data_IF_613501253669
#
_entry.id   IF_613501253669
#
_cell.length_a   1.000
_cell.length_b   1.000
_cell.length_c   1.000
_cell.angle_alpha   90.00
_cell.angle_beta   90.00
_cell.angle_gamma   90.00
#
_symmetry.space_group_name_H-M   'P 1'
#
loop_
_entity.id
_entity.type
_entity.pdbx_description
1 polymer ?
#
# COMPACT_ATOMS: atom_id res chain seq x y z
N UNK A 1 5.54 1.93 10.94
CA UNK A 1 6.41 2.91 10.29
C UNK A 1 7.56 1.80 10.12
N UNK A 2 7.60 0.55 9.93
CA UNK A 2 8.62 -0.09 9.72
C UNK A 2 9.72 0.43 8.26
N UNK A 3 8.93 0.42 7.17
CA UNK A 3 9.63 0.74 5.85
C UNK A 3 10.37 1.75 6.11
N UNK A 4 9.68 2.86 6.49
CA UNK A 4 10.76 4.48 6.59
C UNK A 4 11.43 4.07 7.35
N UNK A 5 11.29 3.54 8.35
CA UNK A 5 12.78 2.96 9.47
C UNK A 5 13.79 2.36 9.25
N UNK A 6 13.00 1.34 8.25
CA UNK A 6 14.15 0.71 7.60
C UNK A 6 15.54 0.94 6.39
N UNK A 7 14.45 1.88 5.50
CA UNK A 7 14.95 2.90 4.84
C UNK A 7 15.60 3.91 4.89
N UNK A 8 15.23 4.59 6.29
CA UNK A 8 15.96 5.91 6.53
C UNK A 8 17.31 5.57 7.00
N UNK A 9 17.70 4.49 7.82
CA UNK A 9 19.02 3.91 7.89
C UNK A 9 20.05 3.78 7.06
N UNK A 10 19.31 4.02 5.80
CA UNK A 10 20.47 3.68 4.24
C UNK A 10 20.92 4.76 3.57
N UNK A 11 19.15 5.56 3.58
CA UNK A 11 19.06 6.74 2.54
C UNK A 11 17.84 7.00 3.00
N UNK A 12 18.04 8.52 3.68
CA UNK A 12 16.62 9.12 3.98
C UNK A 12 15.94 9.70 2.83
N UNK A 13 16.90 10.20 2.03
CA UNK A 13 15.74 11.05 0.84
C UNK A 13 15.03 9.83 -0.15
N UNK A 14 15.54 8.68 -0.24
CA UNK A 14 14.86 7.66 -1.00
C UNK A 14 13.40 6.73 0.00
N UNK A 15 13.73 7.24 1.50
CA UNK A 15 12.96 7.02 2.46
C UNK A 15 11.99 7.48 2.12
N UNK A 16 11.70 9.24 1.95
CA UNK A 16 11.03 9.98 2.04
C UNK A 16 10.22 9.49 0.47
N UNK A 17 10.95 9.57 -0.05
CA UNK A 17 10.29 9.37 -1.70
C UNK A 17 9.09 7.57 -1.76
N UNK A 18 9.85 7.12 -1.81
CA UNK A 18 8.80 5.79 -1.34
C UNK A 18 7.67 5.79 -0.52
N UNK A 19 7.83 6.52 1.06
CA UNK A 19 6.56 7.13 1.95
C UNK A 19 5.93 7.59 1.09
N UNK A 20 5.90 8.81 0.50
CA UNK A 20 5.57 9.59 -0.60
C UNK A 20 4.29 8.83 -1.24
N UNK A 21 5.46 7.89 -2.46
CA UNK A 21 4.72 7.60 -2.95
C UNK A 21 4.03 6.11 -3.20
N UNK A 22 3.77 5.97 -1.82
CA UNK A 22 2.79 4.77 -1.02
C UNK A 22 1.57 5.65 -0.77
N UNK A 23 1.99 6.88 0.04
CA UNK A 23 0.82 7.60 0.15
C UNK A 23 -0.22 8.15 -0.91
N UNK A 24 0.32 8.56 -1.83
CA UNK A 24 -0.32 9.15 -3.05
C UNK A 24 -0.77 7.68 -3.79
N UNK A 25 -0.17 6.71 -3.46
CA UNK A 25 -1.25 5.57 -4.01
C UNK A 25 -2.60 5.09 -3.54
N UNK A 26 -2.85 5.43 -2.17
CA UNK A 26 -3.19 5.34 -1.46
C UNK A 26 -4.42 6.09 -1.38
N UNK A 27 -4.59 7.40 -1.44
CA UNK A 27 -4.95 8.70 -1.67
C UNK A 27 -6.37 7.93 -2.51
N UNK A 28 -5.89 7.62 -4.08
CA UNK A 28 -6.56 7.22 -5.29
C UNK A 28 -7.54 5.89 -4.79
N UNK A 29 -7.31 5.14 -3.70
CA UNK A 29 -8.23 3.97 -3.25
C UNK A 29 -9.41 4.63 -2.44
N UNK A 30 -9.44 5.91 -2.12
CA UNK A 30 -10.94 6.89 -1.98
C UNK A 30 -11.91 7.26 -2.44
N UNK A 31 -11.01 7.30 -4.14
CA UNK A 31 -12.08 7.77 -5.03
C UNK A 31 -12.20 6.80 -5.93
N UNK A 32 -11.41 5.92 -5.79
CA UNK A 32 -11.47 4.80 -6.59
C UNK A 32 -11.33 3.37 -5.61
N UNK A 33 -11.86 2.86 -4.84
CA UNK A 33 -11.87 1.97 -4.35
C UNK A 33 -11.64 0.45 -4.76
N UNK A 34 -12.07 -0.02 -5.98
CA UNK A 34 -12.16 -1.40 -6.36
C UNK A 34 -10.92 -1.31 -7.66
N UNK A 35 -9.79 0.04 -7.17
CA UNK A 35 -8.63 0.14 -8.29
C UNK A 35 -8.08 -1.21 -7.90
N UNK A 36 -7.78 -2.13 -7.16
CA UNK A 36 -6.97 -2.98 -6.19
C UNK A 36 -7.42 -4.62 -6.89
N UNK A 37 -6.54 -5.29 -7.72
CA UNK A 37 -6.96 -6.96 -7.83
C UNK A 37 -7.75 -7.59 -6.32
N UNK A 38 -8.18 -8.53 -6.57
CA UNK A 38 -8.65 -9.69 -5.69
C UNK A 38 -7.50 -10.04 -4.81
N UNK A 39 -7.41 -10.20 -3.78
CA UNK A 39 -6.25 -10.37 -3.00
C UNK A 39 -6.29 -11.96 -2.86
N UNK A 40 -5.24 -12.81 -1.94
CA UNK A 40 -5.02 -14.00 -1.51
C UNK A 40 -5.88 -14.32 -0.27
N UNK A 41 -6.00 -13.53 0.19
CA UNK A 41 -6.98 -13.12 1.31
C UNK A 41 -8.36 -12.91 0.96
N UNK A 42 -9.20 -13.91 1.46
CA UNK A 42 -10.50 -13.86 1.10
C UNK A 42 -11.03 -12.18 1.72
N UNK A 43 -12.12 -11.30 1.34
CA UNK A 43 -12.62 -9.77 1.26
C UNK A 43 -11.12 -8.76 1.38
N UNK A 44 -9.90 -9.36 0.46
CA UNK A 44 -8.66 -8.21 0.57
C UNK A 44 -8.71 -7.85 -1.19
N UNK A 45 -7.97 -6.88 -0.99
CA UNK A 45 -7.85 -6.71 -2.21
C UNK A 45 -6.21 -5.75 -1.89
N UNK A 46 -5.71 -5.71 -3.32
CA UNK A 46 -3.85 -5.63 -3.83
C UNK A 46 -3.61 -4.57 -4.77
N UNK A 47 -3.76 -3.33 -4.37
CA UNK A 47 -2.70 -2.59 -5.32
C UNK A 47 -1.48 -2.15 -5.26
N UNK A 48 -0.92 -2.20 -6.22
CA UNK A 48 0.59 -1.91 -6.82
C UNK A 48 0.84 -1.16 -6.61
N UNK A 49 1.80 -0.34 -6.15
CA UNK A 49 2.41 0.98 -6.17
C UNK A 49 3.56 0.86 -6.96
N UNK A 50 2.89 1.83 -8.42
CA UNK A 50 3.89 2.16 -9.86
C UNK A 50 5.32 2.38 -9.09
N UNK A 51 6.08 1.62 -9.56
CA UNK A 51 7.39 1.98 -10.21
C UNK A 51 8.34 1.60 -8.55
N UNK A 52 7.52 1.31 -7.63
CA UNK A 52 8.10 0.30 -6.70
C UNK A 52 7.78 -0.98 -6.43
N UNK A 53 8.51 -1.27 -5.58
CA UNK A 53 8.51 -2.77 -5.38
C UNK A 53 7.30 -3.46 -4.33
N UNK A 54 6.25 -2.20 -3.97
CA UNK A 54 5.51 -2.44 -2.66
C UNK A 54 3.96 -2.97 -3.36
N UNK A 55 3.28 -3.32 -2.56
CA UNK A 55 1.76 -3.80 -2.42
C UNK A 55 0.63 -3.17 -1.24
N UNK A 56 0.08 -2.34 -1.60
CA UNK A 56 -1.19 -2.19 -0.42
C UNK A 56 -2.08 -3.13 -0.23
N UNK A 57 -2.11 -3.73 0.83
CA UNK A 57 -3.07 -5.04 0.83
C UNK A 57 -4.21 -4.10 1.76
N UNK A 58 -5.77 -4.30 1.47
CA UNK A 58 -6.91 -3.23 1.73
C UNK A 58 -7.97 -4.25 2.02
N UNK A 59 -8.69 -3.46 2.31
CA UNK A 59 -10.38 -4.15 2.30
C UNK A 59 -11.10 -2.75 2.03
N UNK A 60 -12.78 -3.37 1.48
CA UNK A 60 -13.18 -2.14 1.11
C UNK A 60 -14.65 -2.24 1.76
N UNK A 61 -14.85 -1.85 2.91
CA UNK A 61 -16.32 -1.56 3.66
C UNK A 61 -17.57 -0.93 2.63
N UNK A 62 -18.17 -1.64 2.20
CA UNK A 62 -19.42 -1.08 0.89
C UNK A 62 -20.27 -0.77 2.12
N UNK A 63 -20.82 -0.84 3.24
CA UNK A 63 -21.81 -0.62 4.23
C UNK A 63 -21.12 0.58 5.09
N UNK A 64 -19.93 0.93 5.34
CA UNK A 64 -18.94 2.52 5.52
C UNK A 64 -18.99 3.42 4.14
N UNK A 65 -18.50 2.69 3.40
CA UNK A 65 -18.05 3.64 2.51
C UNK A 65 -16.27 3.68 2.59
N UNK A 66 -16.05 2.66 3.51
CA UNK A 66 -14.42 3.08 3.92
C UNK A 66 -13.89 1.98 3.12
N UNK A 67 -12.23 2.78 2.69
CA UNK A 67 -11.40 1.50 2.64
C UNK A 67 -10.22 1.50 3.94
N UNK A 68 -9.80 0.47 4.08
CA UNK A 68 -8.98 0.19 5.14
C UNK A 68 -7.68 -0.74 4.81
N UNK A 69 -6.83 -0.06 5.04
CA UNK A 69 -5.45 -0.28 4.63
C UNK A 69 -4.88 -1.51 5.64
N UNK A 70 -4.70 -2.84 5.41
CA UNK A 70 -4.19 -3.53 6.14
C UNK A 70 -2.79 -3.67 6.31
N UNK A 71 -2.11 -3.45 5.45
CA UNK A 71 -0.67 -3.92 5.06
C UNK A 71 -0.14 -3.02 3.98
N UNK A 72 1.48 -2.43 3.76
CA UNK A 72 1.87 -1.95 2.88
C UNK A 72 3.63 -3.50 3.16
N UNK A 73 3.63 -4.10 2.22
CA UNK A 73 4.45 -5.10 1.77
C UNK A 73 5.49 -5.13 0.46
N UNK A 74 6.40 -5.23 0.92
CA UNK A 74 7.68 -5.77 -0.22
C UNK A 74 7.50 -6.48 -1.51
N UNK A 75 7.15 -6.64 -2.28
CA UNK A 75 6.24 -7.68 -3.12
C UNK A 75 7.82 -8.82 -3.10
N UNK A 76 8.72 -8.42 -3.35
CA UNK A 76 10.21 -9.63 -3.28
C UNK A 76 10.43 -9.98 -2.18
N UNK A 77 10.37 -9.42 -1.15
CA UNK A 77 10.80 -10.04 0.41
C UNK A 77 9.65 -10.53 1.24
N UNK A 78 8.52 -9.85 1.58
CA UNK A 78 7.94 -10.03 2.26
C UNK A 78 6.04 -10.53 2.25
N UNK A 79 5.57 -11.32 1.40
CA UNK A 79 4.68 -11.61 0.86
C UNK A 79 4.56 -13.22 1.17
#
# INVERSE_FOLDING_TARGET
>A
NRIYEFLSKRNPTAASRVVTRIRQAADRLGEFPHLGHVGRAAGTYEWTVRRLPYIIVYEVREDTAEVVVLGVFHGAQDR
#
